data_IF_493587766743
#
_entry.id   IF_493587766743
#
_cell.length_a   1.000
_cell.length_b   1.000
_cell.length_c   1.000
_cell.angle_alpha   90.00
_cell.angle_beta   90.00
_cell.angle_gamma   90.00
#
_symmetry.space_group_name_H-M   'P 1'
#
loop_
_entity.id
_entity.type
_entity.pdbx_description
1 polymer ?
#
# COMPACT_ATOMS: atom_id res chain seq x y z
N UNK A 1 2.23 -11.03 15.39
CA UNK A 1 3.10 -9.61 15.04
C UNK A 1 2.91 -9.56 13.48
N UNK A 2 2.34 -8.17 13.23
CA UNK A 2 2.03 -7.63 12.01
C UNK A 2 3.23 -7.38 10.98
N UNK A 3 3.87 -7.91 9.83
CA UNK A 3 4.70 -7.37 8.74
C UNK A 3 5.28 -6.33 8.62
N UNK A 4 6.31 -5.78 8.29
CA UNK A 4 6.20 -4.54 8.43
C UNK A 4 5.60 -4.37 6.53
N UNK A 5 5.66 -5.22 5.40
CA UNK A 5 5.19 -5.04 4.50
C UNK A 5 3.54 -4.79 4.15
N UNK A 6 2.99 -5.43 5.41
CA UNK A 6 1.08 -5.67 6.10
C UNK A 6 1.25 -3.98 6.26
N UNK A 7 1.88 -3.44 7.29
CA UNK A 7 1.77 -1.90 7.95
C UNK A 7 2.11 -0.86 6.94
N UNK A 8 2.85 -1.16 5.80
CA UNK A 8 3.06 -0.54 4.75
C UNK A 8 2.02 -0.36 3.75
N UNK A 9 1.46 -1.34 3.50
CA UNK A 9 0.33 -1.81 2.68
C UNK A 9 -0.69 -1.16 2.81
N UNK A 10 -1.06 -1.08 4.45
CA UNK A 10 -2.31 -0.96 5.20
C UNK A 10 -2.34 1.09 5.22
N UNK A 11 -1.11 1.47 5.19
CA UNK A 11 -0.78 2.94 5.77
C UNK A 11 -1.30 3.36 3.90
N UNK A 12 -0.41 3.08 3.38
CA UNK A 12 -0.44 3.28 1.75
C UNK A 12 -2.15 3.39 1.33
N UNK A 13 -2.93 2.43 1.66
CA UNK A 13 -4.07 2.46 1.84
C UNK A 13 -4.82 3.65 1.79
N UNK A 14 -4.92 3.26 3.50
CA UNK A 14 -5.43 4.90 4.21
C UNK A 14 -5.39 5.87 3.59
N UNK A 15 -4.32 5.75 3.29
CA UNK A 15 -3.84 7.31 1.93
C UNK A 15 -4.30 7.60 0.92
N UNK A 16 -4.50 6.41 0.02
CA UNK A 16 -5.05 6.14 -1.33
C UNK A 16 -6.56 6.58 -0.83
N UNK A 17 -7.35 5.67 0.19
CA UNK A 17 -8.75 5.82 0.03
C UNK A 17 -8.71 7.78 0.45
N UNK A 18 -8.35 8.13 1.04
CA UNK A 18 -8.35 9.34 1.84
C UNK A 18 -8.18 10.27 0.55
N UNK A 19 -7.20 9.89 -0.82
CA UNK A 19 -7.01 10.98 -1.65
C UNK A 19 -8.19 10.48 -3.12
N UNK A 20 -8.34 9.50 -2.63
CA UNK A 20 -9.97 9.10 -3.95
C UNK A 20 -10.63 9.66 -3.81
N UNK A 21 -11.24 10.85 -2.30
CA UNK A 21 -12.44 11.79 -2.52
C UNK A 21 -13.40 10.74 -2.05
N UNK A 22 -14.58 11.12 -1.42
CA UNK A 22 -15.41 10.78 -0.74
C UNK A 22 -16.28 10.45 -2.22
N UNK A 23 -16.93 9.17 -2.34
CA UNK A 23 -17.90 8.79 -3.07
C UNK A 23 -19.28 8.78 -1.34
N UNK A 24 -19.99 8.80 -1.79
CA UNK A 24 -20.96 8.99 -0.36
C UNK A 24 -22.01 7.40 -0.61
N UNK A 25 -21.18 6.65 -0.33
CA UNK A 25 -21.33 5.53 -0.43
C UNK A 25 -20.54 4.49 0.81
N UNK A 26 -20.99 3.81 1.59
CA UNK A 26 -20.67 2.98 2.98
C UNK A 26 -19.23 2.32 2.54
N UNK A 27 -19.26 1.48 1.65
CA UNK A 27 -18.53 0.21 1.31
C UNK A 27 -16.89 0.83 1.51
N UNK A 28 -16.65 2.90 0.93
CA UNK A 28 -15.44 3.03 1.14
C UNK A 28 -14.91 3.68 2.75
N UNK A 29 -15.95 4.00 2.91
CA UNK A 29 -15.94 4.38 4.87
C UNK A 29 -15.41 2.50 5.44
N UNK A 30 -16.67 1.80 5.08
CA UNK A 30 -16.18 0.18 5.70
C UNK A 30 -14.36 -0.38 5.32
N UNK A 31 -14.24 -0.12 4.46
CA UNK A 31 -12.52 -0.59 3.84
C UNK A 31 -11.52 0.33 4.84
N UNK A 32 -11.85 1.68 5.00
CA UNK A 32 -11.14 2.80 5.50
C UNK A 32 -11.27 2.38 6.97
N UNK A 33 -12.22 2.06 7.80
CA UNK A 33 -12.73 2.03 9.11
C UNK A 33 -11.47 0.54 9.36
N UNK A 34 -11.97 -0.37 8.69
CA UNK A 34 -11.31 -1.85 8.66
C UNK A 34 -9.58 -1.76 8.68
N UNK A 35 -9.13 -0.90 7.60
CA UNK A 35 -7.92 -0.57 7.49
C UNK A 35 -7.05 0.16 8.36
N UNK A 36 -7.73 1.19 8.61
CA UNK A 36 -7.10 1.89 10.25
C UNK A 36 -6.89 0.77 11.45
N UNK A 37 -8.16 0.14 11.57
CA UNK A 37 -8.68 -1.11 12.79
C UNK A 37 -7.20 -2.24 12.90
N UNK A 38 -6.80 -2.74 11.19
CA UNK A 38 -6.16 -3.29 11.53
C UNK A 38 -4.60 -2.72 11.47
N UNK A 39 -4.17 -1.14 11.05
CA UNK A 39 -2.74 -0.80 11.59
C UNK A 39 -2.94 -0.55 12.95
N UNK A 40 -4.09 -0.23 14.20
CA UNK A 40 -4.15 -0.12 15.24
C UNK A 40 -3.69 -1.63 16.20
N UNK A 41 -4.69 -2.59 15.54
CA UNK A 41 -4.08 -3.96 16.57
C UNK A 41 -3.47 -4.87 15.79
N UNK A 42 -3.13 -5.12 14.66
CA UNK A 42 -2.05 -5.44 14.04
C UNK A 42 -2.39 -6.87 14.03
N UNK A 43 -3.87 -7.58 14.86
CA UNK A 43 -4.20 -9.01 14.76
C UNK A 43 -4.16 -9.25 13.21
N UNK A 44 -4.38 -10.68 13.09
CA UNK A 44 -4.70 -11.27 11.99
C UNK A 44 -5.84 -11.37 11.80
N UNK A 45 -7.16 -11.16 12.58
CA UNK A 45 -8.43 -11.21 12.00
C UNK A 45 -8.76 -9.67 11.89
N UNK A 46 -8.04 -8.60 11.82
CA UNK A 46 -8.69 -7.31 11.53
C UNK A 46 -7.47 -7.20 10.11
N UNK A 47 -6.49 -7.62 10.41
CA UNK A 47 -5.83 -7.76 8.98
C UNK A 47 -6.80 -8.50 7.69
N UNK A 48 -7.40 -9.89 7.82
CA UNK A 48 -8.01 -10.15 7.03
C UNK A 48 -9.76 -10.10 6.81
N UNK A 49 -10.10 -8.98 7.84
CA UNK A 49 -11.22 -8.16 7.53
C UNK A 49 -11.08 -7.32 7.18
N UNK A 50 -9.96 -6.58 6.84
CA UNK A 50 -9.96 -5.45 5.78
C UNK A 50 -9.41 -5.72 4.27
N UNK A 51 -8.56 -7.01 4.38
CA UNK A 51 -8.76 -7.44 3.01
C UNK A 51 -10.05 -7.50 2.33
N UNK A 52 -11.24 -8.54 3.27
CA UNK A 52 -12.28 -8.95 2.49
C UNK A 52 -13.16 -7.63 2.28
N UNK A 53 -12.77 -6.52 3.38
CA UNK A 53 -14.01 -5.36 3.00
C UNK A 53 -13.15 -4.87 1.54
N UNK A 54 -12.00 -4.81 1.44
CA UNK A 54 -11.78 -4.37 -0.04
C UNK A 54 -11.70 -5.36 -1.50
N UNK A 55 -11.75 -6.61 -1.31
CA UNK A 55 -12.98 -7.77 -1.86
C UNK A 55 -14.32 -7.10 -2.22
N UNK A 56 -14.49 -6.65 -1.29
CA UNK A 56 -16.62 -6.34 -1.39
C UNK A 56 -16.45 -4.76 -2.14
N UNK A 57 -15.05 -4.01 -2.85
CA UNK A 57 -15.68 -3.12 -3.56
C UNK A 57 -15.85 -3.54 -5.39
N UNK A 58 -16.36 -2.82 -5.21
CA UNK A 58 -16.74 -2.89 -6.96
C UNK A 58 -15.56 -2.39 -8.32
N UNK A 59 -14.99 -3.94 -8.74
CA UNK A 59 -13.79 -4.34 -9.23
C UNK A 59 -13.06 -3.21 -9.93
N UNK A 60 -13.06 -2.18 -10.89
CA UNK A 60 -12.78 -0.90 -11.65
C UNK A 60 -12.25 -0.34 -10.40
N UNK A 61 -12.91 0.02 -9.52
CA UNK A 61 -12.51 0.93 -8.16
C UNK A 61 -11.28 -0.43 -7.33
N UNK A 62 -11.48 -1.22 -6.54
CA UNK A 62 -10.61 -1.82 -6.41
C UNK A 62 -9.50 -1.98 -7.57
N UNK A 63 -9.51 -2.12 -8.24
CA UNK A 63 -8.07 -2.06 -8.79
C UNK A 63 -7.38 -0.81 -9.49
N UNK A 64 -7.89 -0.02 -9.34
CA UNK A 64 -7.62 1.20 -9.29
C UNK A 64 -6.84 1.92 -7.93
N UNK A 65 -7.62 1.67 -7.11
CA UNK A 65 -6.78 1.44 -5.77
C UNK A 65 -5.40 0.68 -5.18
N UNK A 66 -5.83 -0.51 -5.63
CA UNK A 66 -4.45 -1.52 -5.50
C UNK A 66 -3.61 -0.84 -6.38
N UNK A 67 -4.01 -0.37 -7.68
CA UNK A 67 -2.84 0.00 -8.26
C UNK A 67 -1.62 1.50 -7.94
N UNK A 68 -2.80 2.40 -7.40
CA UNK A 68 -1.75 3.57 -6.99
C UNK A 68 -1.24 3.17 -5.47
N UNK A 69 -1.38 1.68 -4.76
CA UNK A 69 -0.99 1.56 -3.56
C UNK A 69 0.38 0.91 -3.71
N UNK A 70 0.06 0.01 -5.10
CA UNK A 70 0.87 -1.02 -5.62
C UNK A 70 2.50 0.31 -5.89
N UNK A 71 1.88 1.11 -6.68
CA UNK A 71 2.40 2.23 -7.24
C UNK A 71 3.62 2.60 -6.19
N UNK A 72 2.57 3.44 -4.93
CA UNK A 72 3.46 3.43 -3.65
C UNK A 72 4.54 2.97 -3.15
N UNK A 73 4.25 1.67 -3.38
CA UNK A 73 5.02 0.30 -2.84
C UNK A 73 6.53 0.21 -3.50
N UNK A 74 6.26 0.31 -4.94
CA UNK A 74 7.13 0.32 -5.56
C UNK A 74 8.20 1.43 -5.45
N UNK A 75 7.46 2.86 -5.91
CA UNK A 75 8.30 3.78 -5.39
C UNK A 75 9.03 4.35 -4.30
N UNK A 76 8.59 3.56 -3.26
CA UNK A 76 9.10 3.33 -1.56
C UNK A 76 10.30 2.68 -1.80
N UNK A 77 10.59 1.35 -2.58
CA UNK A 77 11.29 1.04 -2.71
C UNK A 77 12.97 1.01 -3.57
N UNK A 78 12.19 1.74 -4.57
CA UNK A 78 13.03 2.75 -5.69
C UNK A 78 13.93 3.65 -4.52
N UNK A 79 13.43 4.77 -3.52
CA UNK A 79 13.40 5.84 -2.64
C UNK A 79 14.99 4.95 -1.73
N UNK A 80 14.80 3.91 -1.36
CA UNK A 80 15.17 2.92 -0.17
C UNK A 80 16.59 2.76 -1.14
N UNK A 81 16.55 2.33 -2.11
CA UNK A 81 17.87 2.03 -3.41
C UNK A 81 18.66 3.29 -3.77
N UNK A 82 18.21 4.82 -3.71
CA UNK A 82 18.48 5.99 -4.36
C UNK A 82 19.63 6.28 -2.28
N UNK A 83 18.72 5.48 -1.62
CA UNK A 83 19.43 6.20 -0.57
C UNK A 83 20.47 5.11 -0.06
N UNK A 84 21.05 4.13 -0.48
CA UNK A 84 21.98 3.34 -0.18
C UNK A 84 23.34 4.00 -0.44
N UNK A 85 24.62 3.86 0.20
CA UNK A 85 25.74 4.17 -0.27
C UNK A 85 26.06 3.96 -1.53
N UNK A 86 26.46 4.88 -2.53
CA UNK A 86 26.57 4.74 -3.95
C UNK A 86 27.48 3.76 -4.32
N UNK A 87 27.82 2.52 -3.84
CA UNK A 87 28.77 1.24 -3.87
C UNK A 87 28.06 -0.19 -3.67
N UNK A 88 26.85 0.17 -3.75
CA UNK A 88 25.40 -1.26 -3.38
C UNK A 88 24.97 -0.89 -5.05
N UNK A 89 25.86 -1.02 -6.20
CA UNK A 89 24.94 -0.96 -7.90
C UNK A 89 23.54 -1.10 -7.83
N UNK A 90 22.75 -0.28 -8.25
CA UNK A 90 21.87 -0.33 -8.73
C UNK A 90 21.51 -1.21 -10.11
N UNK A 91 20.35 -2.33 -9.75
CA UNK A 91 20.56 -3.12 -11.13
C UNK A 91 20.09 -2.34 -12.49
N UNK A 92 20.71 -1.91 -13.00
CA UNK A 92 20.53 -1.34 -14.14
C UNK A 92 21.35 -0.14 -14.44
N UNK A 93 22.39 0.11 -13.51
CA UNK A 93 23.08 1.60 -13.81
C UNK A 93 23.86 1.60 -15.35
N UNK A 94 24.20 2.40 -16.12
CA UNK A 94 24.90 2.23 -16.93
C UNK A 94 26.70 2.29 -16.70
N UNK A 95 26.56 1.09 -17.22
CA UNK A 95 28.13 0.20 -16.96
C UNK A 95 29.11 1.42 -18.17
N UNK A 96 29.67 2.44 -17.35
CA UNK A 96 30.70 2.92 -18.34
C UNK A 96 32.60 2.22 -17.90
N UNK A 97 31.95 1.66 -19.42
CA UNK A 97 33.33 1.44 -19.97
C UNK A 97 34.31 2.22 -19.84
N UNK A 98 35.75 2.49 -18.82
CA UNK A 98 37.16 3.11 -19.29
C UNK A 98 38.03 2.73 -19.68
#
# INVERSE_FOLDING_TARGET
>A
MMDPVDTRFFTLLVQVLAEDGPPPDSETDAVTQAAKRALETGAPLDLLAARRALDGLEPGRKDRILSRVHAGMAGDLSAIWDQLPQGIGRPGGPRKLH
#
